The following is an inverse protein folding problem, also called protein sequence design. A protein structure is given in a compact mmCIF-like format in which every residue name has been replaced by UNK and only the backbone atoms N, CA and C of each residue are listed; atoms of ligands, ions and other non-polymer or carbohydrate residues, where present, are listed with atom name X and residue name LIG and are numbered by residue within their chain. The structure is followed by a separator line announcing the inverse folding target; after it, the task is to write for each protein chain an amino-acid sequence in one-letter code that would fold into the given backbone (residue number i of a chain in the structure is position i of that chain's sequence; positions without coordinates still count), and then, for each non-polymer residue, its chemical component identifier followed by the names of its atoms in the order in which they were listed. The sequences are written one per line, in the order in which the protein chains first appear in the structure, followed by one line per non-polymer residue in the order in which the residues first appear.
data_IF_569529264096
#
_entry.id   IF_569529264096
#
_cell.length_a   1.000
_cell.length_b   1.000
_cell.length_c   1.000
_cell.angle_alpha   90.00
_cell.angle_beta   90.00
_cell.angle_gamma   90.00
#
_symmetry.space_group_name_H-M   'P 1'
#
loop_
_entity.id
_entity.type
_entity.pdbx_description
1 polymer ?
#
# COMPACT_ATOMS: atom_id res chain seq x y z
N UNK A 1 -8.83 15.89 -45.95
CA UNK A 1 -8.05 15.92 -45.38
C UNK A 1 -8.05 16.29 -43.87
N UNK A 2 -7.81 16.12 -42.79
CA UNK A 2 -7.24 16.22 -41.94
C UNK A 2 -7.25 14.60 -40.82
N UNK A 3 -5.62 14.78 -40.36
CA UNK A 3 -5.01 13.68 -40.48
C UNK A 3 -5.68 12.68 -38.87
N UNK A 4 -5.51 11.56 -39.06
CA UNK A 4 -5.34 10.55 -37.96
C UNK A 4 -3.87 10.89 -36.75
N UNK A 5 -4.19 10.43 -35.47
CA UNK A 5 -3.54 10.19 -34.40
C UNK A 5 -4.14 9.03 -33.82
N UNK A 6 -3.67 8.10 -34.00
CA UNK A 6 -4.11 7.01 -33.26
C UNK A 6 -2.84 7.22 -31.76
N UNK A 7 -3.48 7.24 -30.62
CA UNK A 7 -2.80 7.12 -29.56
C UNK A 7 -2.47 5.67 -29.11
N UNK A 8 -0.93 5.62 -29.43
CA UNK A 8 -0.30 4.45 -29.05
C UNK A 8 -0.32 4.05 -27.74
N UNK A 9 -1.01 3.20 -26.99
CA UNK A 9 -1.00 2.58 -25.72
C UNK A 9 0.73 2.07 -25.59
N UNK A 10 1.43 2.75 -25.17
CA UNK A 10 3.15 2.01 -24.66
C UNK A 10 2.79 0.89 -23.80
N UNK A 11 2.79 -0.70 -24.44
CA UNK A 11 2.61 -1.24 -23.00
C UNK A 11 3.91 -1.24 -22.98
N UNK A 12 4.44 -0.89 -21.70
CA UNK A 12 5.62 -1.12 -20.54
C UNK A 12 6.11 -2.29 -20.66
N UNK A 13 6.51 -3.83 -21.18
CA UNK A 13 6.91 -4.40 -20.16
C UNK A 13 8.23 -4.44 -19.50
N UNK A 14 8.04 -4.83 -18.67
CA UNK A 14 9.05 -4.79 -17.41
C UNK A 14 9.52 -6.41 -17.55
N UNK A 15 10.52 -6.58 -18.50
CA UNK A 15 11.73 -7.64 -18.59
C UNK A 15 12.12 -7.64 -17.24
N UNK A 16 12.32 -8.48 -16.75
CA UNK A 16 13.12 -8.70 -14.92
C UNK A 16 14.31 -9.99 -15.73
N UNK A 17 14.82 -8.96 -16.29
CA UNK A 17 16.31 -9.63 -16.92
C UNK A 17 17.15 -9.69 -15.81
N UNK A 18 17.27 -11.22 -15.01
CA UNK A 18 17.95 -11.94 -14.36
C UNK A 18 19.77 -12.06 -14.99
N UNK A 19 20.61 -11.29 -15.18
CA UNK A 19 21.71 -11.20 -15.66
C UNK A 19 22.59 -11.05 -14.14
N UNK A 20 22.93 -12.36 -14.22
CA UNK A 20 23.99 -12.47 -13.09
C UNK A 20 25.71 -12.42 -13.23
N UNK A 21 25.36 -11.52 -12.06
CA UNK A 21 26.80 -11.26 -11.77
C UNK A 21 27.28 -11.32 -10.49
N UNK A 22 28.19 -12.02 -10.31
CA UNK A 22 29.09 -13.19 -8.85
C UNK A 22 28.66 -12.05 -7.78
N UNK A 23 28.24 -12.92 -6.55
CA UNK A 23 28.24 -12.45 -4.80
C UNK A 23 29.77 -11.59 -4.41
N UNK A 24 29.59 -10.33 -4.93
CA UNK A 24 30.59 -9.38 -3.71
C UNK A 24 29.87 -9.45 -2.26
N UNK A 25 29.93 -10.48 -1.62
CA UNK A 25 29.76 -10.04 -0.52
C UNK A 25 30.35 -8.69 0.42
N UNK A 26 29.55 -8.06 0.35
CA UNK A 26 30.36 -6.66 0.96
C UNK A 26 29.38 -6.81 2.67
N UNK A 27 30.21 -7.48 3.60
CA UNK A 27 30.10 -7.33 5.18
C UNK A 27 29.89 -6.24 5.70
N UNK A 28 28.47 -5.67 6.18
CA UNK A 28 28.45 -4.92 7.58
C UNK A 28 26.94 -4.53 7.54
N UNK A 29 26.10 -5.43 8.34
CA UNK A 29 25.10 -4.81 9.19
C UNK A 29 24.24 -6.13 9.27
N UNK A 30 24.43 -6.11 11.04
CA UNK A 30 23.17 -7.05 11.65
C UNK A 30 21.88 -7.61 11.20
N UNK A 31 21.19 -7.30 9.70
CA UNK A 31 19.97 -7.56 9.35
C UNK A 31 19.46 -8.37 8.82
N UNK A 32 18.58 -9.72 9.73
CA UNK A 32 18.44 -10.88 9.25
C UNK A 32 17.67 -10.37 7.59
N UNK A 33 18.62 -11.31 6.82
CA UNK A 33 18.57 -11.26 5.11
C UNK A 33 17.37 -12.04 4.54
N UNK A 34 17.20 -12.94 5.71
CA UNK A 34 16.38 -13.96 5.44
C UNK A 34 14.37 -14.03 6.52
N UNK A 35 13.64 -13.76 5.72
CA UNK A 35 12.20 -13.41 5.92
C UNK A 35 11.70 -15.02 6.58
N UNK A 36 11.66 -15.59 7.52
CA UNK A 36 11.54 -16.60 7.70
C UNK A 36 10.13 -16.61 9.25
N UNK A 37 8.76 -16.85 9.04
CA UNK A 37 7.57 -15.82 9.91
C UNK A 37 6.59 -17.06 9.28
N UNK A 38 6.74 -18.10 10.21
CA UNK A 38 5.61 -18.85 10.30
C UNK A 38 4.21 -18.31 10.89
N UNK A 39 2.87 -18.29 11.03
CA UNK A 39 1.90 -18.27 11.92
C UNK A 39 1.07 -18.84 11.61
N UNK A 40 -0.03 -18.93 12.46
CA UNK A 40 -1.63 -19.71 12.97
C UNK A 40 -2.36 -18.90 12.58
N UNK A 41 -3.73 -18.96 11.79
CA UNK A 41 -4.38 -18.55 11.34
C UNK A 41 -5.98 -18.53 11.28
N UNK A 42 -6.08 -19.94 12.08
CA UNK A 42 -6.82 -20.41 13.04
C UNK A 42 -7.05 -21.98 12.98
N UNK A 43 -8.07 -22.62 13.73
CA UNK A 43 -7.75 -23.55 14.04
C UNK A 43 -6.76 -24.48 14.05
N UNK A 44 -7.18 -25.31 12.48
CA UNK A 44 -6.97 -26.07 11.77
C UNK A 44 -5.72 -24.91 9.85
N UNK A 45 -5.38 -23.73 10.53
CA UNK A 45 -5.21 -23.23 9.59
C UNK A 45 -3.74 -22.80 9.75
N UNK A 46 -2.70 -22.39 9.21
CA UNK A 46 -1.12 -21.99 9.19
C UNK A 46 -0.90 -21.93 8.23
N UNK A 47 0.00 -20.37 8.03
CA UNK A 47 0.70 -18.91 6.96
C UNK A 47 2.10 -19.43 7.56
N UNK A 48 2.79 -19.50 6.17
CA UNK A 48 4.53 -20.00 6.11
C UNK A 48 4.69 -18.79 4.91
N UNK A 49 5.15 -17.16 5.73
CA UNK A 49 6.05 -16.43 4.98
C UNK A 49 7.36 -16.68 4.99
N UNK A 50 8.18 -16.77 3.63
CA UNK A 50 9.26 -17.00 3.54
C UNK A 50 10.01 -15.76 2.75
N UNK A 51 10.95 -15.52 2.65
CA UNK A 51 11.50 -14.36 1.91
C UNK A 51 13.07 -14.11 1.73
N UNK A 52 13.50 -13.19 1.18
CA UNK A 52 14.60 -11.65 1.45
C UNK A 52 14.44 -10.60 1.69
N UNK A 53 15.29 -9.82 2.44
CA UNK A 53 15.17 -8.92 2.96
C UNK A 53 16.72 -8.16 2.47
N UNK A 54 16.41 -7.14 2.18
CA UNK A 54 18.02 -6.38 1.60
C UNK A 54 17.85 -5.00 2.28
N UNK A 55 18.79 -4.73 2.85
CA UNK A 55 18.47 -3.29 3.50
C UNK A 55 19.18 -2.05 3.15
N UNK A 56 19.26 -0.86 2.42
CA UNK A 56 20.01 -0.31 1.75
C UNK A 56 19.65 1.52 1.12
N UNK A 57 19.71 1.75 0.58
CA UNK A 57 19.33 2.99 -0.07
C UNK A 57 17.94 2.73 -0.51
N UNK A 58 17.27 1.92 -0.52
CA UNK A 58 16.46 1.06 -1.18
C UNK A 58 16.06 -0.07 -0.15
N UNK A 59 14.89 0.21 1.41
CA UNK A 59 15.38 -1.04 2.04
C UNK A 59 14.23 -2.44 0.63
N UNK A 60 14.32 -3.03 0.45
CA UNK A 60 13.77 -4.52 -0.44
C UNK A 60 13.83 -5.56 0.05
N UNK A 61 12.38 -6.42 0.11
CA UNK A 61 12.16 -7.80 0.21
C UNK A 61 10.98 -8.36 -0.62
N UNK A 62 11.26 -9.83 -0.67
CA UNK A 62 10.36 -10.53 -1.99
C UNK A 62 10.73 -11.71 -1.38
N UNK A 63 9.59 -12.20 -1.46
CA UNK A 63 9.59 -13.70 -1.63
C UNK A 63 8.23 -14.78 -1.93
N UNK A 64 7.91 -15.35 -1.13
CA UNK A 64 6.46 -16.51 -1.27
C UNK A 64 6.12 -16.77 0.36
N UNK A 65 4.09 -16.82 -0.10
CA UNK A 65 3.80 -17.02 1.20
C UNK A 65 2.89 -18.01 0.78
N UNK A 66 3.07 -19.42 1.83
CA UNK A 66 2.13 -20.41 1.88
C UNK A 66 0.93 -20.28 3.19
N UNK A 67 -0.25 -20.37 2.43
CA UNK A 67 -1.04 -20.63 3.35
C UNK A 67 -1.97 -21.77 2.88
N UNK A 68 -2.18 -22.79 4.43
CA UNK A 68 -2.72 -23.80 4.39
C UNK A 68 -4.08 -24.17 5.25
N UNK A 69 -4.81 -24.50 5.07
CA UNK A 69 -6.51 -24.55 5.78
C UNK A 69 -6.69 -26.18 5.78
N UNK A 70 -6.97 -26.76 6.68
CA UNK A 70 -7.92 -27.74 6.78
C UNK A 70 -9.20 -27.80 7.76
N UNK A 71 -10.30 -28.48 7.37
CA UNK A 71 -11.38 -28.37 7.47
C UNK A 71 -11.70 -29.24 9.54
N UNK A 72 -12.52 -29.24 9.60
CA UNK A 72 -12.74 -30.30 11.15
C UNK A 72 -12.41 -31.56 10.64
N UNK A 73 -12.54 -32.20 9.33
CA UNK A 73 -12.85 -33.79 8.82
C UNK A 73 -11.10 -34.10 8.45
N UNK A 74 -9.89 -32.80 8.46
CA UNK A 74 -8.77 -33.22 7.98
C UNK A 74 -8.60 -32.49 6.46
N UNK A 75 -10.01 -32.67 5.70
CA UNK A 75 -9.38 -32.07 4.10
C UNK A 75 -9.00 -31.12 4.03
N UNK A 76 -7.82 -30.51 3.42
CA UNK A 76 -7.15 -29.65 3.08
C UNK A 76 -8.25 -28.64 2.14
N UNK A 77 -8.09 -26.96 2.61
CA UNK A 77 -8.99 -26.17 1.81
C UNK A 77 -8.25 -24.86 2.05
N UNK A 78 -7.99 -24.48 0.46
CA UNK A 78 -8.43 -24.86 -0.35
C UNK A 78 -7.80 -26.03 -0.92
N UNK A 79 -8.38 -27.35 -2.68
CA UNK A 79 -7.20 -28.07 -2.89
C UNK A 79 -5.91 -27.74 -3.17
N UNK A 80 -5.25 -27.93 -2.80
CA UNK A 80 -3.58 -27.11 -3.29
C UNK A 80 -3.31 -26.15 -2.51
N UNK A 81 -1.93 -25.78 -1.92
CA UNK A 81 -1.36 -25.08 -0.97
C UNK A 81 -2.01 -23.59 -1.67
N UNK A 82 -2.53 -22.82 -1.46
CA UNK A 82 -2.37 -21.39 -2.21
C UNK A 82 -1.04 -20.84 -2.01
N UNK A 83 -0.26 -20.22 -3.04
CA UNK A 83 1.06 -20.13 -3.05
C UNK A 83 0.81 -18.54 -3.68
N UNK A 84 1.01 -17.38 -2.74
CA UNK A 84 1.04 -15.66 -2.99
C UNK A 84 2.66 -15.54 -3.44
N UNK A 85 3.42 -14.81 -3.98
CA UNK A 85 4.23 -14.41 -4.14
C UNK A 85 4.20 -12.38 -3.97
N UNK A 86 5.04 -12.11 -3.15
CA UNK A 86 5.28 -10.72 -2.67
C UNK A 86 6.49 -10.14 -3.14
N UNK A 87 6.52 -8.43 -2.90
CA UNK A 87 7.54 -7.77 -3.40
C UNK A 87 7.36 -6.58 -2.56
N UNK A 88 8.38 -5.71 -2.15
CA UNK A 88 8.19 -4.55 -1.72
C UNK A 88 9.83 -4.01 -1.98
N UNK A 89 9.71 -2.56 -2.48
CA UNK A 89 11.32 -1.79 -2.18
C UNK A 89 10.64 -0.49 -2.00
N UNK A 90 10.90 -0.13 -0.91
CA UNK A 90 10.88 0.86 0.55
C UNK A 90 12.42 2.31 0.42
N UNK A 91 11.52 3.30 0.34
CA UNK A 91 12.72 4.42 0.77
C UNK A 91 12.21 5.41 1.39
N UNK A 92 13.33 5.36 2.30
CA UNK A 92 13.06 6.86 3.30
C UNK A 92 13.88 7.81 3.53
N UNK A 93 13.74 9.16 2.82
CA UNK A 93 14.92 10.36 2.52
C UNK A 93 14.65 11.88 3.16
N UNK A 94 15.24 12.66 3.43
CA UNK A 94 14.78 13.82 4.44
C UNK A 94 15.38 13.84 5.42
N UNK A 95 15.84 14.96 6.14
CA UNK A 95 16.71 15.13 7.88
C UNK A 95 15.78 16.47 8.08
N UNK A 96 15.98 16.49 9.81
CA UNK A 96 15.03 17.76 10.37
C UNK A 96 13.21 17.13 10.10
N UNK A 97 12.53 18.68 9.31
CA UNK A 97 11.43 19.35 9.03
C UNK A 97 11.16 18.07 7.92
N UNK A 98 11.55 18.00 7.12
CA UNK A 98 11.00 17.90 5.84
C UNK A 98 11.52 16.06 5.81
N UNK A 99 10.25 15.39 5.71
CA UNK A 99 10.49 13.95 5.61
C UNK A 99 9.62 13.38 3.97
N UNK A 100 10.25 12.60 3.49
CA UNK A 100 9.44 11.31 2.23
C UNK A 100 10.22 10.23 2.19
N UNK A 101 9.31 9.66 2.21
CA UNK A 101 8.89 7.95 1.73
C UNK A 101 8.66 7.76 0.18
N UNK A 102 8.86 7.04 0.02
CA UNK A 102 8.57 6.22 -1.48
C UNK A 102 8.60 4.56 -1.52
N UNK A 103 7.38 3.83 -2.11
CA UNK A 103 7.32 2.24 -1.55
C UNK A 103 6.48 1.89 -3.05
N UNK A 104 6.91 0.80 -3.46
CA UNK A 104 6.62 -0.09 -4.48
C UNK A 104 6.08 -1.38 -3.78
N UNK A 105 5.42 -1.87 -4.75
CA UNK A 105 4.55 -3.44 -3.93
C UNK A 105 4.43 -4.37 -4.81
N UNK A 106 4.33 -5.25 -4.83
CA UNK A 106 3.44 -6.22 -5.96
C UNK A 106 3.73 -7.62 -5.15
N UNK A 107 2.22 -7.77 -5.57
CA UNK A 107 1.29 -9.16 -5.38
C UNK A 107 1.11 -10.05 -6.07
N UNK A 108 1.06 -11.49 -6.62
CA UNK A 108 0.50 -12.23 -6.63
C UNK A 108 -0.14 -13.52 -6.13
N UNK A 109 -1.23 -13.83 -6.39
CA UNK A 109 -1.78 -15.06 -5.95
C UNK A 109 -2.01 -15.87 -6.79
N UNK A 110 -1.66 -16.91 -6.97
CA UNK A 110 -1.21 -18.34 -8.01
C UNK A 110 -2.70 -18.90 -8.45
N UNK A 111 -3.70 -18.93 -6.99
CA UNK A 111 -4.49 -19.94 -6.90
C UNK A 111 -5.68 -18.83 -7.52
N UNK A 112 -5.40 -17.85 -7.67
CA UNK A 112 -6.74 -16.62 -8.39
C UNK A 112 -6.33 -16.55 -9.75
N UNK A 113 -4.67 -16.33 -9.67
CA UNK A 113 -4.64 -15.96 -11.29
C UNK A 113 -4.53 -14.40 -10.82
N UNK A 114 -4.26 -13.79 -9.81
CA UNK A 114 -4.93 -12.02 -9.44
C UNK A 114 -3.10 -11.57 -8.69
N UNK A 115 -3.08 -10.76 -9.63
CA UNK A 115 -1.76 -9.58 -9.59
C UNK A 115 -2.02 -8.50 -9.13
N UNK A 116 -1.25 -7.84 -8.00
CA UNK A 116 -1.44 -6.62 -7.21
C UNK A 116 -0.31 -5.36 -7.78
N UNK A 117 -0.72 -4.56 -8.34
CA UNK A 117 0.83 -3.39 -8.33
C UNK A 117 0.56 -2.11 -7.29
N UNK A 118 1.31 -1.97 -7.03
CA UNK A 118 1.22 -0.48 -6.16
C UNK A 118 2.27 0.52 -5.91
N UNK A 119 2.49 1.90 -6.07
CA UNK A 119 3.38 2.38 -6.25
C UNK A 119 2.86 3.85 -5.40
N UNK A 120 3.43 4.68 -4.19
CA UNK A 120 3.37 5.91 -3.60
C UNK A 120 4.47 6.19 -3.45
N UNK A 121 4.04 7.66 -2.52
CA UNK A 121 5.36 8.12 -2.24
C UNK A 121 4.41 9.49 -0.82
N UNK A 122 4.90 9.14 0.29
CA UNK A 122 4.68 10.41 0.88
C UNK A 122 5.72 11.45 0.70
N UNK A 123 5.20 12.85 1.79
CA UNK A 123 5.66 13.95 1.82
C UNK A 123 5.37 14.50 3.28
N UNK A 124 5.66 14.56 4.34
CA UNK A 124 5.41 15.24 5.35
C UNK A 124 6.88 16.32 5.65
N UNK A 125 6.61 18.08 6.08
CA UNK A 125 7.01 18.63 6.60
C UNK A 125 6.37 19.83 8.11
N UNK A 126 7.05 20.57 8.43
CA UNK A 126 6.53 21.57 9.12
C UNK A 126 6.40 22.61 8.35
N UNK A 127 4.97 22.96 8.20
CA UNK A 127 4.63 24.35 8.02
C UNK A 127 4.96 25.86 8.71
N UNK A 128 4.62 25.23 9.90
CA UNK A 128 5.02 26.15 11.54
C UNK A 128 4.90 25.37 12.37
N UNK A 129 5.49 26.37 13.50
CA UNK A 129 6.23 25.62 14.59
C UNK A 129 4.50 24.91 15.66
N UNK A 130 3.74 24.97 14.66
CA UNK A 130 1.83 24.53 15.67
C UNK A 130 1.57 23.85 14.44
N UNK A 131 1.93 23.63 12.75
CA UNK A 131 1.33 22.93 12.04
C UNK A 131 2.42 22.04 11.08
N UNK A 132 1.67 20.83 11.02
CA UNK A 132 2.65 19.86 9.66
C UNK A 132 1.32 19.79 9.00
N UNK A 133 2.10 19.63 7.49
CA UNK A 133 1.68 19.14 6.41
C UNK A 133 2.07 17.38 5.99
N UNK A 134 1.16 17.04 5.58
CA UNK A 134 1.57 15.64 4.99
C UNK A 134 0.84 15.41 3.32
N UNK A 135 1.66 14.87 2.41
CA UNK A 135 0.74 14.62 1.48
C UNK A 135 1.29 13.42 1.01
N UNK A 136 0.28 12.50 0.33
CA UNK A 136 0.49 10.90 0.56
C UNK A 136 -0.39 10.86 -1.09
N UNK A 137 0.57 10.33 -2.51
CA UNK A 137 0.22 9.87 -3.75
C UNK A 137 0.33 8.52 -3.93
N UNK A 138 -0.76 7.87 -4.33
CA UNK A 138 -0.77 6.13 -4.51
C UNK A 138 -1.08 5.96 -5.34
N UNK A 139 -0.25 4.89 -6.71
CA UNK A 139 -1.52 4.43 -8.10
C UNK A 139 -1.34 2.83 -7.42
N UNK A 140 -2.57 2.23 -7.76
CA UNK A 140 -2.85 0.93 -7.72
C UNK A 140 -3.43 0.54 -8.76
N UNK A 141 -2.78 -1.05 -9.49
CA UNK A 141 -3.67 -1.46 -10.51
C UNK A 141 -3.92 -2.86 -9.96
N UNK A 142 -4.96 -3.56 -10.06
CA UNK A 142 -4.63 -5.35 -10.44
C UNK A 142 -5.34 -5.73 -11.61
N UNK A 143 -4.66 -7.15 -11.90
CA UNK A 143 -4.87 -7.77 -13.26
C UNK A 143 -5.04 -9.30 -12.56
N UNK A 144 -6.02 -9.71 -13.29
CA UNK A 144 -5.98 -11.62 -13.44
C UNK A 144 -5.85 -12.03 -14.72
N UNK A 145 -4.83 -12.97 -14.73
CA UNK A 145 -3.71 -13.38 -15.51
C UNK A 145 -4.42 -14.77 -16.20
N UNK A 146 -5.06 -14.89 -15.22
CA UNK A 146 -6.45 -16.29 -16.19
C UNK A 146 -7.69 -15.39 -17.10
N UNK A 147 -7.99 -14.31 -16.61
CA UNK A 147 -9.25 -13.78 -17.38
C UNK A 147 -8.35 -12.69 -18.53
N UNK A 148 -7.35 -13.07 -17.82
CA UNK A 148 -6.04 -11.89 -19.62
C UNK A 148 -7.12 -10.32 -18.91
N UNK A 149 -7.22 -9.83 -17.79
CA UNK A 149 -7.91 -8.64 -17.97
C UNK A 149 -7.35 -7.98 -16.60
N UNK A 150 -7.25 -6.78 -16.96
CA UNK A 150 -6.64 -5.78 -16.13
C UNK A 150 -7.82 -4.86 -15.36
N UNK A 151 -7.71 -4.18 -14.11
CA UNK A 151 -8.73 -3.38 -13.75
C UNK A 151 -8.42 -1.82 -14.14
N UNK A 152 -9.14 -1.19 -14.05
CA UNK A 152 -8.71 0.27 -14.21
C UNK A 152 -7.67 0.90 -13.30
N UNK A 153 -6.55 1.62 -13.35
CA UNK A 153 -5.50 2.37 -12.63
C UNK A 153 -6.40 3.40 -11.38
N UNK A 154 -6.03 2.46 -10.15
CA UNK A 154 -6.62 3.91 -9.24
C UNK A 154 -5.59 4.66 -8.61
N UNK A 155 -5.84 5.63 -8.81
CA UNK A 155 -4.61 7.04 -8.23
C UNK A 155 -5.55 7.62 -7.02
N UNK A 156 -4.79 7.48 -6.05
CA UNK A 156 -5.39 8.52 -5.23
C UNK A 156 -4.52 9.53 -4.51
N UNK A 157 -4.28 10.68 -4.18
CA UNK A 157 -4.22 11.78 -3.64
C UNK A 157 -4.45 11.99 -3.01
N UNK A 158 -3.84 12.27 -1.29
CA UNK A 158 -4.20 12.79 0.03
C UNK A 158 -3.27 13.99 0.65
N UNK A 159 -4.02 14.76 1.44
CA UNK A 159 -3.27 15.94 2.29
C UNK A 159 -4.03 15.86 3.46
N UNK A 160 -2.88 15.90 4.83
CA UNK A 160 -3.22 15.93 5.72
C UNK A 160 -2.35 17.32 6.26
N UNK A 161 -3.23 17.79 7.08
CA UNK A 161 -2.74 19.11 7.75
C UNK A 161 -3.03 18.86 9.14
N UNK A 162 -2.02 18.61 10.39
CA UNK A 162 -1.81 18.04 11.58
C UNK A 162 -1.50 19.20 12.46
N UNK A 163 -2.21 20.24 13.72
CA UNK A 163 -1.93 21.06 14.66
C UNK A 163 -1.30 20.38 15.71
N UNK A 164 -0.14 19.56 16.15
CA UNK A 164 0.01 19.02 17.56
C UNK A 164 -0.49 19.86 18.37
N UNK A 165 -0.90 21.22 18.81
CA UNK A 165 -1.01 22.01 19.80
C UNK A 165 -2.69 21.70 20.06
N UNK A 166 -3.18 21.75 19.11
CA UNK A 166 -4.84 21.55 19.18
C UNK A 166 -5.21 19.71 19.05
N UNK A 167 -4.18 18.95 18.97
CA UNK A 167 -4.32 17.70 18.22
C UNK A 167 -5.84 17.41 17.53
N UNK A 168 -5.74 18.68 16.79
CA UNK A 168 -6.55 18.17 15.48
C UNK A 168 -5.74 17.85 14.00
N UNK A 169 -6.23 16.85 13.23
CA UNK A 169 -6.30 16.83 12.05
C UNK A 169 -7.16 17.38 10.88
N UNK A 170 -6.93 17.97 9.88
CA UNK A 170 -7.79 18.10 9.00
C UNK A 170 -7.25 17.14 7.37
N UNK A 171 -8.46 16.28 6.57
CA UNK A 171 -7.75 15.47 5.65
C UNK A 171 -8.27 15.58 4.47
N UNK A 172 -7.71 15.79 3.63
CA UNK A 172 -8.42 16.10 1.73
C UNK A 172 -7.98 14.59 1.24
N UNK A 173 -8.55 13.91 0.90
CA UNK A 173 -8.45 13.24 -0.35
C UNK A 173 -9.44 13.04 -2.04
N UNK A 174 -8.64 12.91 -2.69
CA UNK A 174 -9.51 12.87 -4.19
C UNK A 174 -8.63 11.20 -4.75
N UNK A 175 -9.64 10.51 -5.62
CA UNK A 175 -9.08 9.29 -6.46
C UNK A 175 -9.65 9.92 -7.79
N UNK A 176 -9.12 9.30 -8.75
CA UNK A 176 -9.49 9.16 -9.82
C UNK A 176 -8.50 7.77 -10.85
N UNK A 177 -10.00 7.49 -11.21
CA UNK A 177 -9.83 6.08 -12.61
C UNK A 177 -9.84 6.49 -13.76
N UNK A 178 -9.06 5.57 -14.56
CA UNK A 178 -9.32 5.81 -16.11
C UNK A 178 -10.82 6.06 -16.85
N UNK A 179 -12.10 5.86 -16.41
CA UNK A 179 -13.17 6.20 -16.44
C UNK A 179 -13.71 7.63 -15.98
N UNK A 180 -12.69 8.52 -15.16
CA UNK A 180 -12.92 9.99 -14.84
C UNK A 180 -12.33 10.56 -13.15
N UNK A 181 -11.99 11.84 -13.10
CA UNK A 181 -11.59 12.11 -12.13
C UNK A 181 -12.91 12.04 -11.18
N UNK A 182 -13.17 11.52 -10.46
CA UNK A 182 -13.79 11.78 -9.08
C UNK A 182 -13.62 13.00 -7.95
N UNK A 183 -12.82 13.56 -8.55
CA UNK A 183 -13.19 15.27 -7.64
C UNK A 183 -12.10 14.99 -6.38
N UNK A 184 -12.81 15.83 -5.35
CA UNK A 184 -12.84 15.23 -3.82
C UNK A 184 -13.68 14.47 -3.71
N UNK A 185 -13.05 13.51 -2.80
CA UNK A 185 -13.60 11.86 -2.93
C UNK A 185 -13.94 12.23 -1.34
N UNK A 186 -13.32 12.66 -0.59
CA UNK A 186 -13.49 12.83 1.12
C UNK A 186 -12.92 14.15 1.71
N UNK A 187 -13.87 14.50 2.74
CA UNK A 187 -12.55 15.53 3.40
C UNK A 187 -13.12 15.44 5.11
N UNK A 188 -12.23 15.12 5.79
CA UNK A 188 -12.90 14.90 7.18
C UNK A 188 -11.62 15.59 8.20
N UNK A 189 -12.41 16.00 9.24
CA UNK A 189 -11.86 16.89 10.50
C UNK A 189 -11.88 15.49 11.75
N UNK A 190 -10.52 15.03 12.20
CA UNK A 190 -10.43 14.26 13.88
C UNK A 190 -9.99 15.62 14.59
N UNK A 191 -10.09 15.47 16.13
CA UNK A 191 -9.95 16.01 17.13
C UNK A 191 -9.64 14.79 18.21
N UNK A 192 -8.18 14.66 18.39
CA UNK A 192 -7.96 14.05 20.14
C UNK A 192 -7.88 14.34 21.13
N UNK A 193 -8.65 14.27 22.09
CA UNK A 193 -9.15 14.92 23.63
C UNK A 193 -8.64 13.79 24.69
N UNK A 194 -6.97 13.26 24.69
CA UNK A 194 -6.55 12.48 25.69
C UNK A 194 -6.71 11.02 25.29
N UNK A 195 -7.79 10.34 25.87
CA UNK A 195 -7.99 8.94 25.29
C UNK A 195 -9.57 8.71 24.58
N UNK A 196 -9.61 9.62 24.04
CA UNK A 196 -10.96 10.39 23.46
C UNK A 196 -10.86 10.82 22.17
N UNK A 197 -11.06 10.12 20.61
CA UNK A 197 -10.92 11.07 19.12
C UNK A 197 -12.20 11.03 18.76
N UNK A 198 -12.67 12.07 18.21
CA UNK A 198 -13.46 12.41 17.45
C UNK A 198 -13.03 12.76 15.90
N UNK A 199 -14.45 12.27 14.97
CA UNK A 199 -13.87 12.46 13.60
C UNK A 199 -14.93 12.76 12.86
N UNK A 200 -15.02 13.66 12.14
CA UNK A 200 -16.62 14.07 11.55
C UNK A 200 -15.56 14.51 9.83
N UNK A 201 -16.48 13.36 8.73
CA UNK A 201 -16.00 13.46 7.39
C UNK A 201 -17.36 13.87 6.52
N UNK A 202 -17.19 13.96 5.43
CA UNK A 202 -17.79 14.34 4.19
C UNK A 202 -17.18 13.31 2.83
N UNK A 203 -17.92 11.98 2.62
CA UNK A 203 -18.02 11.62 1.53
C UNK A 203 -18.45 11.94 0.43
N UNK A 204 -17.70 11.75 -1.27
CA UNK A 204 -17.93 12.24 -2.42
C UNK A 204 -18.98 13.95 -2.23
N UNK A 205 -18.29 14.81 -1.88
CA UNK A 205 -19.05 16.29 -1.42
C UNK A 205 -19.40 16.97 -2.43
N UNK A 206 -18.78 16.43 -3.86
CA UNK A 206 -19.17 17.12 -4.98
C UNK A 206 -20.20 16.54 -6.20
N UNK A 207 -20.43 15.03 -5.86
CA UNK A 207 -21.24 14.25 -6.17
C UNK A 207 -22.46 13.83 -5.22
N UNK A 208 -21.91 13.02 -4.52
CA UNK A 208 -23.27 12.17 -3.37
C UNK A 208 -22.57 12.13 -2.36
N UNK A 209 -22.90 13.78 -1.64
CA UNK A 209 -22.47 13.86 -0.10
C UNK A 209 -22.48 13.49 0.96
N UNK A 210 -21.75 12.47 1.72
CA UNK A 210 -22.35 11.50 2.77
C UNK A 210 -21.73 11.42 3.82
N UNK A 211 -22.24 12.40 4.96
CA UNK A 211 -21.95 12.80 6.11
C UNK A 211 -21.24 11.40 7.00
N UNK A 212 -20.05 11.02 7.22
CA UNK A 212 -19.99 10.41 8.29
C UNK A 212 -19.22 11.04 9.89
N UNK A 213 -19.65 10.51 10.80
CA UNK A 213 -19.11 10.56 12.20
C UNK A 213 -18.75 9.60 12.82
N UNK A 214 -17.19 9.41 13.62
CA UNK A 214 -17.15 8.86 14.09
C UNK A 214 -16.37 9.13 15.42
N UNK A 215 -16.73 8.10 16.35
CA UNK A 215 -16.44 8.28 17.83
C UNK A 215 -15.82 7.00 18.12
N UNK A 216 -14.33 7.58 18.47
CA UNK A 216 -13.35 6.33 18.82
C UNK A 216 -12.51 6.58 20.74
N UNK A 217 -12.73 5.36 21.78
CA UNK A 217 -12.28 5.62 22.90
C UNK A 217 -11.20 4.77 23.16
N UNK A 218 -10.39 4.80 23.85
CA UNK A 218 -8.79 3.88 24.14
C UNK A 218 -8.84 3.85 25.60
N UNK A 219 -8.82 2.78 25.98
CA UNK A 219 -8.46 2.29 27.61
C UNK A 219 -7.47 1.73 27.79
N UNK A 220 -6.30 1.98 28.12
CA UNK A 220 -4.61 1.21 28.74
C UNK A 220 -5.17 0.37 30.28
N UNK A 221 -5.34 -0.74 29.99
CA UNK A 221 -5.18 -1.30 31.01
C UNK A 221 -3.81 -2.03 31.79
#
# INVERSE_FOLDING_TARGET
MKKCVLARLAAAGIVLICTGQSPQFASAADDRPLIWSPSKTGANAYKLRLGVRRTGRWNTSAGAEVAMGATRTGKISPPGAPVRLWGMASRESGRGAVRRSSQVSVDYNALRGTGNFGAGTARSWIVTPTLDAEVHRSIALQCNAYESRCSEPKLTQSAKLLSPVSRTSLTVQSQASSSGLSGVSRIGVEQNFGNLRLGAAVADPLLEPRSVFDISYSMRW
#
